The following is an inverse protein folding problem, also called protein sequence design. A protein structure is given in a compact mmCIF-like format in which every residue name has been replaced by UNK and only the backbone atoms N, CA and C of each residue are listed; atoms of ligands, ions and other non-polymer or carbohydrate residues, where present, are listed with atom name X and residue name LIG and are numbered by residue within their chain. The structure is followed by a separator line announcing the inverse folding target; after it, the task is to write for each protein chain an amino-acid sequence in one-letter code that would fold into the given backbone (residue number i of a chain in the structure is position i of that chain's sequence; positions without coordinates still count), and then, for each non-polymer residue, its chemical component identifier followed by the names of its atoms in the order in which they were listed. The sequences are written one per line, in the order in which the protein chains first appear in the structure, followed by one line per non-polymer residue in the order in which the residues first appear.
data_IF_139691035361
#
_entry.id   IF_139691035361
#
_cell.length_a   1.000
_cell.length_b   1.000
_cell.length_c   1.000
_cell.angle_alpha   90.00
_cell.angle_beta   90.00
_cell.angle_gamma   90.00
#
_symmetry.space_group_name_H-M   'P 1'
#
loop_
_entity.id
_entity.type
_entity.pdbx_description
1 polymer ?
#
# COMPACT_ATOMS: atom_id res chain seq x y z
N UNK A 1 -59.45 -37.35 21.18
CA UNK A 1 -58.73 -37.71 20.29
C UNK A 1 -59.26 -37.01 18.44
N UNK A 2 -58.49 -35.65 18.22
CA UNK A 2 -56.83 -35.62 18.06
C UNK A 2 -56.88 -34.03 17.82
N UNK A 3 -56.04 -33.48 18.96
CA UNK A 3 -55.48 -32.25 18.70
C UNK A 3 -54.36 -32.24 17.62
N UNK A 4 -54.75 -32.55 16.28
CA UNK A 4 -52.87 -32.50 15.54
C UNK A 4 -53.08 -31.51 14.56
N UNK A 5 -53.44 -30.43 14.77
CA UNK A 5 -53.77 -29.10 13.84
C UNK A 5 -52.53 -28.22 13.79
N UNK A 6 -52.10 -27.67 15.50
CA UNK A 6 -51.95 -26.74 15.51
C UNK A 6 -50.16 -27.29 15.54
N UNK A 7 -49.68 -28.01 16.06
CA UNK A 7 -47.98 -28.79 16.45
C UNK A 7 -47.29 -28.60 14.62
N UNK A 8 -48.18 -29.16 13.59
CA UNK A 8 -47.68 -29.38 12.29
C UNK A 8 -47.63 -27.95 11.70
N UNK A 9 -48.12 -26.95 11.86
CA UNK A 9 -47.65 -25.87 11.15
C UNK A 9 -46.84 -25.18 11.64
N UNK A 10 -46.76 -25.28 13.04
CA UNK A 10 -45.32 -25.01 13.66
C UNK A 10 -44.11 -25.64 13.30
N UNK A 11 -44.57 -27.06 12.96
CA UNK A 11 -43.35 -27.62 12.59
C UNK A 11 -42.62 -27.52 10.95
N UNK A 12 -43.68 -26.89 10.16
CA UNK A 12 -43.36 -26.67 8.50
C UNK A 12 -43.00 -25.41 8.65
N UNK A 13 -43.38 -24.04 9.72
CA UNK A 13 -42.67 -22.53 9.78
C UNK A 13 -41.02 -23.02 10.06
N UNK A 14 -40.89 -23.97 11.16
CA UNK A 14 -39.17 -23.79 12.04
C UNK A 14 -38.13 -24.47 10.85
N UNK A 15 -38.63 -25.70 9.89
CA UNK A 15 -38.07 -26.33 8.62
C UNK A 15 -37.68 -25.22 7.50
N UNK A 16 -38.72 -24.50 7.50
CA UNK A 16 -38.05 -23.66 6.33
C UNK A 16 -37.45 -22.07 7.04
N UNK A 17 -37.31 -21.79 7.90
CA UNK A 17 -36.56 -21.14 8.73
C UNK A 17 -35.31 -21.57 8.41
N UNK A 18 -34.90 -22.68 9.25
CA UNK A 18 -33.69 -23.55 9.64
C UNK A 18 -33.18 -23.71 7.54
N UNK A 19 -33.91 -24.01 6.98
CA UNK A 19 -33.76 -24.06 5.24
C UNK A 19 -33.29 -23.00 4.85
N UNK A 20 -33.91 -21.48 5.18
CA UNK A 20 -33.63 -20.29 4.55
C UNK A 20 -32.17 -20.03 5.66
N UNK A 21 -32.17 -20.03 6.48
CA UNK A 21 -30.73 -20.17 7.73
C UNK A 21 -29.43 -21.40 6.55
N UNK A 22 -30.05 -22.65 6.74
CA UNK A 22 -28.83 -22.83 5.82
C UNK A 22 -28.71 -22.64 4.54
N UNK A 23 -29.37 -22.01 3.52
CA UNK A 23 -29.18 -21.82 2.08
C UNK A 23 -28.94 -20.21 1.92
N UNK A 24 -29.15 -19.41 3.24
CA UNK A 24 -28.77 -17.88 3.15
C UNK A 24 -27.05 -18.00 3.81
N UNK A 25 -26.78 -18.99 4.80
CA UNK A 25 -25.03 -19.49 5.17
C UNK A 25 -24.37 -19.91 4.19
N UNK A 26 -24.10 -19.64 2.77
CA UNK A 26 -22.53 -19.86 2.64
C UNK A 26 -22.63 -18.60 2.09
N UNK A 27 -21.98 -16.97 2.70
CA UNK A 27 -21.67 -15.74 2.22
C UNK A 27 -20.70 -15.18 3.37
N UNK A 28 -20.78 -15.51 4.30
CA UNK A 28 -19.99 -14.76 5.68
C UNK A 28 -19.18 -15.44 6.59
N UNK A 29 -18.64 -16.83 6.21
CA UNK A 29 -17.99 -17.51 6.34
C UNK A 29 -16.49 -17.57 5.32
N UNK A 30 -16.54 -16.83 4.64
CA UNK A 30 -15.49 -17.75 3.70
C UNK A 30 -14.86 -16.55 4.11
N UNK A 31 -13.66 -17.31 4.35
CA UNK A 31 -12.11 -16.33 5.06
C UNK A 31 -11.58 -15.90 4.36
N UNK A 32 -11.73 -14.31 4.24
CA UNK A 32 -11.76 -13.15 3.44
C UNK A 32 -9.55 -13.25 3.16
N UNK A 33 -9.17 -14.21 1.85
CA UNK A 33 -7.92 -13.95 1.74
C UNK A 33 -7.51 -12.61 1.61
N UNK A 34 -6.72 -12.03 2.62
CA UNK A 34 -6.36 -10.82 2.34
C UNK A 34 -5.12 -10.53 2.95
N UNK A 35 -4.61 -9.07 2.48
CA UNK A 35 -3.15 -8.65 3.24
C UNK A 35 -3.11 -7.58 3.63
N UNK A 36 -2.70 -7.42 4.80
CA UNK A 36 -2.52 -6.25 5.53
C UNK A 36 -1.11 -5.56 5.57
N UNK A 37 -0.79 -4.79 5.30
CA UNK A 37 0.37 -4.07 5.22
C UNK A 37 0.56 -2.72 5.95
N UNK A 38 1.40 -2.42 6.59
CA UNK A 38 1.64 -1.16 7.50
C UNK A 38 2.78 -1.02 7.26
N UNK A 39 3.71 0.41 7.32
CA UNK A 39 4.88 0.86 7.39
C UNK A 39 4.79 2.24 7.69
N UNK A 40 5.47 2.21 8.71
CA UNK A 40 5.92 3.95 9.75
C UNK A 40 7.24 3.50 10.16
N UNK A 41 7.37 5.12 9.70
CA UNK A 41 8.86 5.70 10.21
C UNK A 41 9.37 6.80 9.76
N UNK A 42 10.73 6.90 9.56
CA UNK A 42 11.67 7.87 8.80
C UNK A 42 11.56 7.17 7.43
N UNK A 43 11.63 8.31 6.69
CA UNK A 43 11.79 8.13 5.52
C UNK A 43 13.54 8.00 4.03
N UNK A 44 13.24 6.49 3.65
CA UNK A 44 14.92 5.73 3.35
C UNK A 44 14.94 6.56 2.10
N UNK A 45 14.30 7.62 1.59
CA UNK A 45 14.59 8.20 0.20
C UNK A 45 14.83 9.97 0.46
N UNK A 46 13.60 10.53 1.94
CA UNK A 46 14.26 11.75 2.55
C UNK A 46 14.96 11.63 3.91
N UNK A 47 16.28 11.16 3.85
CA UNK A 47 16.77 10.99 4.97
C UNK A 47 17.64 11.90 5.34
N UNK A 48 16.95 12.69 6.97
CA UNK A 48 17.25 13.63 7.33
C UNK A 48 18.96 14.04 7.74
N UNK A 49 19.72 13.57 6.88
CA UNK A 49 21.25 13.56 6.92
C UNK A 49 21.86 14.52 6.38
N UNK A 50 23.54 15.27 6.78
CA UNK A 50 24.12 16.10 6.57
C UNK A 50 23.56 16.55 5.44
N UNK A 51 23.58 15.82 4.25
CA UNK A 51 23.39 16.70 2.94
C UNK A 51 22.02 16.82 2.43
N UNK A 52 21.01 17.11 3.58
CA UNK A 52 19.60 17.34 3.33
C UNK A 52 19.02 18.17 4.14
N UNK A 53 18.97 19.57 3.88
CA UNK A 53 17.77 20.53 4.81
C UNK A 53 16.71 19.83 5.21
N UNK A 54 16.16 18.87 5.23
CA UNK A 54 14.92 18.21 5.01
C UNK A 54 15.06 16.25 5.54
N UNK A 55 13.76 16.10 6.57
CA UNK A 55 13.79 15.02 6.99
C UNK A 55 12.34 14.43 6.64
N UNK A 56 12.35 13.31 6.04
CA UNK A 56 10.71 12.94 5.80
C UNK A 56 10.24 11.79 7.11
N UNK A 57 8.87 11.75 6.81
CA UNK A 57 8.53 10.47 7.82
C UNK A 57 7.23 10.09 6.75
N UNK A 58 7.18 8.89 6.71
CA UNK A 58 5.89 8.25 5.93
C UNK A 58 5.30 6.81 6.55
N UNK A 59 3.82 7.19 6.33
CA UNK A 59 2.77 6.21 6.88
C UNK A 59 2.20 5.35 5.72
N UNK A 60 2.36 4.07 5.38
CA UNK A 60 1.70 3.63 4.57
C UNK A 60 0.83 2.41 5.20
N UNK A 61 -0.48 2.30 5.30
CA UNK A 61 -1.54 1.59 5.14
C UNK A 61 -2.17 0.65 3.76
N UNK A 62 -1.91 -0.52 3.52
CA UNK A 62 -2.46 -1.38 2.45
C UNK A 62 -2.70 -2.05 2.63
N UNK A 63 -4.31 -2.72 2.47
CA UNK A 63 -4.84 -3.57 2.45
C UNK A 63 -5.22 -4.36 0.84
N UNK A 64 -4.96 -6.02 1.12
CA UNK A 64 -4.69 -6.53 -0.56
C UNK A 64 -6.42 -7.49 -0.62
N UNK A 65 -7.38 -7.62 -0.96
CA UNK A 65 -8.60 -8.31 -0.76
C UNK A 65 -8.15 -9.35 -1.85
N UNK A 66 -8.48 -10.63 -2.40
CA UNK A 66 -8.87 -11.06 -3.14
C UNK A 66 -10.12 -11.66 -3.18
N UNK A 67 -10.46 -11.90 -4.35
CA UNK A 67 -11.67 -12.36 -4.65
C UNK A 67 -11.62 -13.87 -4.82
N UNK A 68 -12.38 -14.71 -3.92
CA UNK A 68 -12.14 -16.12 -3.96
C UNK A 68 -12.47 -16.60 -5.42
N UNK A 69 -13.68 -16.13 -6.33
CA UNK A 69 -13.90 -16.31 -7.32
C UNK A 69 -12.57 -16.10 -8.97
N UNK A 70 -12.42 -15.03 -8.89
CA UNK A 70 -11.52 -14.63 -9.71
C UNK A 70 -10.09 -15.04 -9.32
N UNK A 71 -9.75 -14.76 -8.03
CA UNK A 71 -8.16 -14.74 -7.43
C UNK A 71 -7.84 -13.47 -8.27
N UNK A 72 -8.35 -12.81 -8.25
CA UNK A 72 -7.88 -11.33 -8.64
C UNK A 72 -7.71 -10.34 -7.45
N UNK A 73 -6.63 -9.55 -7.22
CA UNK A 73 -6.22 -8.61 -5.74
C UNK A 73 -6.55 -7.58 -6.28
N UNK A 74 -7.70 -6.88 -5.44
CA UNK A 74 -8.36 -5.47 -5.24
C UNK A 74 -7.43 -4.79 -4.26
N UNK A 75 -6.24 -4.39 -4.09
CA UNK A 75 -5.57 -3.38 -3.75
C UNK A 75 -6.60 -1.95 -2.84
N UNK A 76 -6.22 -1.70 -1.83
CA UNK A 76 -6.47 -0.45 -1.44
C UNK A 76 -5.40 -0.06 -0.83
N UNK A 77 -4.52 1.59 -0.95
CA UNK A 77 -3.77 1.74 -0.50
C UNK A 77 -3.96 3.23 0.54
N UNK A 78 -3.63 3.59 1.34
CA UNK A 78 -3.53 4.80 1.98
C UNK A 78 -2.30 5.22 2.57
N UNK A 79 -1.55 6.25 2.08
CA UNK A 79 -0.26 6.76 2.58
C UNK A 79 -0.14 8.13 2.97
N UNK A 80 0.55 8.76 4.00
CA UNK A 80 0.67 9.90 4.00
C UNK A 80 2.12 9.96 4.43
N UNK A 81 2.79 11.36 3.65
CA UNK A 81 4.43 11.44 4.21
C UNK A 81 3.81 13.22 4.29
N UNK A 82 5.12 12.95 5.11
CA UNK A 82 5.26 14.78 5.70
C UNK A 82 6.55 14.92 6.06
N UNK A 83 7.23 16.20 5.50
CA UNK A 83 8.85 17.02 5.30
C UNK A 83 8.86 17.69 6.38
N UNK A 84 10.16 17.27 7.08
CA UNK A 84 10.40 18.69 7.99
C UNK A 84 11.58 19.25 7.73
N UNK A 85 11.75 20.92 8.02
CA UNK A 85 13.25 21.52 8.04
C UNK A 85 14.01 20.77 9.30
N UNK A 86 14.93 20.44 8.97
CA UNK A 86 15.71 19.55 9.62
C UNK A 86 16.25 21.03 11.21
N UNK A 87 16.60 21.87 11.13
CA UNK A 87 17.05 22.89 11.97
C UNK A 87 16.09 23.29 12.92
N UNK A 88 14.62 23.30 12.44
CA UNK A 88 13.67 23.92 13.03
C UNK A 88 12.33 22.83 13.32
N UNK A 89 12.60 21.73 13.30
CA UNK A 89 11.47 20.40 13.06
C UNK A 89 10.14 21.04 12.75
N UNK A 90 10.13 22.36 12.19
CA UNK A 90 8.73 22.76 11.36
C UNK A 90 8.39 21.59 10.43
N UNK A 91 7.53 21.33 10.32
CA UNK A 91 6.46 20.81 9.16
C UNK A 91 6.54 21.68 8.29
N UNK A 92 7.18 20.93 6.88
CA UNK A 92 7.11 22.28 5.34
C UNK A 92 6.08 21.77 4.76
N UNK A 93 5.75 20.51 4.46
CA UNK A 93 5.04 19.56 3.22
C UNK A 93 4.46 18.50 3.49
N UNK A 94 3.22 18.37 3.58
CA UNK A 94 2.58 16.87 3.30
C UNK A 94 1.65 16.39 1.91
N UNK A 95 1.68 14.84 1.65
CA UNK A 95 0.91 14.51 0.91
C UNK A 95 0.47 13.57 1.51
N UNK A 96 -0.94 13.79 1.30
CA UNK A 96 -1.44 11.93 1.47
C UNK A 96 -2.30 11.48 0.07
N UNK A 97 -2.07 10.15 0.31
CA UNK A 97 -2.69 9.46 -0.99
C UNK A 97 -3.99 8.51 -0.83
N UNK A 98 -5.24 8.00 -1.66
CA UNK A 98 -5.90 7.29 -1.00
C UNK A 98 -5.72 6.39 -2.55
N UNK A 99 -6.28 5.36 -2.65
CA UNK A 99 -6.43 4.43 -4.13
C UNK A 99 -7.17 3.03 -3.47
N UNK A 100 -8.29 2.84 -4.35
CA UNK A 100 -9.69 1.87 -4.27
C UNK A 100 -9.39 0.94 -5.51
N UNK A 101 -10.16 -0.16 -5.39
CA UNK A 101 -9.85 -1.03 -6.69
C UNK A 101 -8.89 -0.81 -7.17
N UNK A 102 -7.48 -1.09 -6.54
CA UNK A 102 -6.21 -0.80 -7.86
C UNK A 102 -5.80 -2.56 -8.31
N UNK A 103 -5.20 -2.50 -9.22
CA UNK A 103 -4.58 -3.63 -9.78
C UNK A 103 -3.57 -4.32 -8.81
N UNK A 104 -3.45 -5.40 -8.87
CA UNK A 104 -2.09 -6.17 -8.10
C UNK A 104 -1.73 -6.66 -8.30
N UNK A 105 -0.30 -6.99 -8.75
CA UNK A 105 0.72 -7.57 -9.36
C UNK A 105 1.96 -8.26 -8.56
N UNK A 106 1.74 -9.93 -8.18
CA UNK A 106 3.03 -10.29 -7.28
C UNK A 106 4.12 -10.89 -7.97
N UNK A 107 5.02 -11.30 -7.31
CA UNK A 107 5.90 -11.76 -7.78
C UNK A 107 6.89 -10.48 -8.61
N UNK A 108 7.01 -9.72 -8.63
CA UNK A 108 7.37 -8.01 -9.45
C UNK A 108 8.78 -8.27 -9.00
N UNK A 109 9.83 -7.96 -10.07
CA UNK A 109 11.28 -7.43 -10.00
C UNK A 109 10.85 -6.16 -9.94
N UNK A 110 11.69 -4.98 -9.31
CA UNK A 110 12.15 -3.65 -9.20
C UNK A 110 13.74 -3.45 -8.91
N UNK A 111 13.88 -2.70 -9.85
CA UNK A 111 15.47 -2.15 -10.27
C UNK A 111 15.38 -0.84 -9.82
N UNK A 112 16.00 -0.69 -8.21
CA UNK A 112 16.59 0.37 -7.75
C UNK A 112 17.60 0.76 -8.05
N UNK A 113 17.71 1.44 -9.03
CA UNK A 113 19.56 1.82 -9.51
C UNK A 113 20.23 3.17 -8.06
N UNK A 114 18.98 3.69 -7.18
CA UNK A 114 19.60 4.17 -6.68
C UNK A 114 20.48 3.38 -5.56
N UNK A 115 20.31 2.06 -5.13
CA UNK A 115 20.41 1.26 -4.01
C UNK A 115 21.35 0.56 -4.73
N UNK A 116 21.43 0.48 -6.20
CA UNK A 116 22.43 -0.75 -6.92
C UNK A 116 21.84 -2.26 -6.68
N UNK A 117 20.67 -2.32 -6.25
CA UNK A 117 19.65 -3.48 -6.37
C UNK A 117 18.65 -3.60 -6.89
N UNK A 118 18.31 -4.93 -7.12
CA UNK A 118 16.89 -5.36 -7.73
C UNK A 118 16.37 -6.08 -6.50
N UNK A 119 15.05 -5.33 -6.23
CA UNK A 119 14.40 -6.06 -5.60
C UNK A 119 13.44 -7.11 -5.82
N UNK A 120 13.14 -8.06 -5.78
CA UNK A 120 12.66 -9.60 -5.89
C UNK A 120 11.38 -9.82 -4.89
N UNK A 121 10.74 -10.27 -5.22
CA UNK A 121 8.89 -10.91 -4.90
C UNK A 121 8.21 -9.95 -4.05
N UNK A 122 8.44 -9.09 -5.09
CA UNK A 122 7.79 -7.50 -4.69
C UNK A 122 5.89 -7.77 -4.90
N UNK A 123 5.33 -7.00 -4.19
CA UNK A 123 3.58 -7.08 -4.29
C UNK A 123 3.80 -5.04 -4.89
N UNK A 124 3.02 -5.33 -6.16
CA UNK A 124 3.05 -3.95 -6.64
C UNK A 124 1.58 -3.65 -6.81
N UNK A 125 1.11 -2.72 -6.30
CA UNK A 125 -0.21 -2.09 -6.09
C UNK A 125 -0.29 -0.88 -6.75
N UNK A 126 -1.35 -0.68 -8.03
CA UNK A 126 -1.62 0.12 -8.66
C UNK A 126 -2.59 0.68 -9.39
N UNK A 127 -2.89 1.89 -9.66
CA UNK A 127 -3.83 2.24 -10.46
C UNK A 127 -4.41 4.03 -10.41
N UNK A 128 -5.32 4.49 -10.48
CA UNK A 128 -5.93 5.91 -10.67
C UNK A 128 -6.48 6.26 -9.22
N UNK A 129 -5.91 7.19 -8.15
CA UNK A 129 -6.22 7.11 -6.95
C UNK A 129 -6.23 8.85 -7.04
N UNK A 130 -5.97 9.17 -5.85
CA UNK A 130 -6.73 10.35 -5.44
C UNK A 130 -5.74 11.07 -4.61
N UNK A 131 -4.79 12.09 -4.51
CA UNK A 131 -3.75 12.28 -3.83
C UNK A 131 -4.15 14.09 -3.04
N UNK A 132 -3.65 14.53 -2.45
CA UNK A 132 -3.43 15.93 -1.53
C UNK A 132 -2.36 16.85 -1.18
N UNK A 133 -1.81 17.49 -1.26
CA UNK A 133 -1.22 18.23 -0.48
C UNK A 133 -1.66 19.59 0.41
N UNK A 134 -0.73 19.85 1.49
CA UNK A 134 -0.84 20.69 2.52
C UNK A 134 -0.26 21.93 2.36
N UNK A 135 0.44 22.21 1.37
CA UNK A 135 1.14 23.68 1.50
C UNK A 135 1.00 24.45 -0.08
N UNK A 136 1.03 25.40 -0.45
CA UNK A 136 0.73 26.57 -1.28
C UNK A 136 1.56 27.07 -2.10
N UNK A 137 2.90 26.54 -1.67
CA UNK A 137 4.41 27.05 -3.05
C UNK A 137 4.83 25.18 -3.10
N UNK A 138 5.63 26.25 -4.05
CA UNK A 138 6.60 25.13 -4.85
C UNK A 138 7.69 24.74 -4.40
N UNK A 139 7.75 23.49 -3.69
CA UNK A 139 8.87 22.82 -2.52
C UNK A 139 9.86 22.04 -3.17
N UNK A 140 10.88 22.79 -3.39
CA UNK A 140 12.14 21.45 -4.48
C UNK A 140 12.82 21.34 -2.84
N UNK A 141 13.33 19.83 -3.66
CA UNK A 141 13.84 19.00 -2.27
C UNK A 141 14.70 18.05 -3.26
N UNK A 142 16.11 18.10 -2.84
CA UNK A 142 16.75 16.59 -3.28
C UNK A 142 16.24 15.08 -2.50
N UNK A 143 15.56 14.82 -3.86
CA UNK A 143 15.27 13.39 -3.96
C UNK A 143 16.02 12.23 -4.56
N UNK A 144 16.17 11.17 -4.00
CA UNK A 144 16.40 10.39 -4.95
C UNK A 144 18.46 10.78 -5.33
N UNK A 145 18.99 11.68 -4.86
CA UNK A 145 20.57 12.63 -5.49
C UNK A 145 19.73 12.88 -6.86
N UNK A 146 18.69 13.76 -6.89
CA UNK A 146 18.19 14.62 -8.20
C UNK A 146 17.34 15.71 -7.13
N UNK A 147 17.61 16.97 -7.90
CA UNK A 147 16.46 18.31 -7.43
C UNK A 147 14.62 17.14 -8.24
N UNK A 148 14.07 18.00 -7.05
CA UNK A 148 12.52 17.67 -7.63
C UNK A 148 11.92 18.81 -6.68
N UNK A 149 10.79 18.87 -7.53
CA UNK A 149 9.51 19.88 -6.88
C UNK A 149 8.36 19.12 -6.90
N UNK A 150 7.98 19.25 -5.71
CA UNK A 150 7.27 18.75 -4.91
C UNK A 150 5.50 18.74 -5.53
N UNK A 151 4.81 17.64 -6.20
CA UNK A 151 3.42 18.04 -6.54
C UNK A 151 2.62 19.26 -5.41
N UNK A 152 1.70 20.16 -5.88
CA UNK A 152 0.86 20.95 -5.50
C UNK A 152 -0.14 20.80 -5.74
N UNK A 153 -1.02 20.29 -4.77
CA UNK A 153 -2.80 20.40 -5.12
C UNK A 153 -3.81 21.28 -4.74
N UNK A 154 -2.65 22.56 -3.91
CA UNK A 154 -3.72 23.74 -3.14
C UNK A 154 -4.42 23.15 -2.09
N UNK A 155 -4.46 22.38 -1.41
CA UNK A 155 -5.29 21.27 -0.43
C UNK A 155 -6.25 20.68 -1.11
N UNK A 156 -6.45 20.66 -2.44
CA UNK A 156 -7.69 20.12 -3.41
C UNK A 156 -7.43 18.68 -3.32
N UNK A 157 -8.21 17.60 -3.26
CA UNK A 157 -8.45 16.55 -4.10
C UNK A 157 -7.76 15.81 -5.53
N UNK A 158 -7.03 15.80 -6.17
CA UNK A 158 -6.40 15.75 -7.34
C UNK A 158 -6.50 14.44 -7.80
N UNK A 159 -6.77 13.90 -9.03
CA UNK A 159 -6.64 12.46 -9.53
C UNK A 159 -4.98 12.46 -9.83
N UNK A 160 -4.59 11.36 -9.72
CA UNK A 160 -2.89 10.91 -9.53
C UNK A 160 -3.04 9.38 -9.89
N UNK A 161 -1.99 8.50 -10.68
CA UNK A 161 -1.96 7.42 -10.24
C UNK A 161 -0.52 7.37 -9.31
N UNK A 162 -1.47 6.01 -8.27
CA UNK A 162 -0.89 5.80 -6.87
C UNK A 162 -0.35 4.86 -6.81
N UNK A 163 0.89 4.37 -6.82
CA UNK A 163 1.54 3.32 -6.35
C UNK A 163 1.56 2.71 -4.73
N UNK A 164 1.85 1.58 -4.63
CA UNK A 164 2.32 0.71 -3.51
C UNK A 164 3.46 -0.17 -3.80
N UNK A 165 5.10 0.06 -3.73
CA UNK A 165 4.98 -1.38 -3.61
C UNK A 165 5.35 -2.53 -2.24
N UNK A 166 5.15 -3.05 -2.22
CA UNK A 166 5.96 -3.65 -0.70
C UNK A 166 6.70 -4.96 -0.58
N UNK A 167 7.77 -5.03 -0.14
CA UNK A 167 8.76 -6.43 -0.23
C UNK A 167 8.57 -6.68 1.45
N UNK A 168 8.22 -7.91 1.89
CA UNK A 168 7.54 -8.58 2.82
C UNK A 168 8.78 -9.20 3.58
N UNK A 169 9.74 -9.54 2.92
CA UNK A 169 11.09 -9.92 3.80
C UNK A 169 12.50 -8.97 3.05
N UNK A 170 12.15 -8.34 1.90
CA UNK A 170 13.52 -7.71 1.61
C UNK A 170 14.34 -8.09 1.25
N UNK A 171 13.66 -9.06 -0.08
CA UNK A 171 14.83 -10.24 -0.90
C UNK A 171 15.43 -8.98 -1.92
N UNK A 172 16.33 -9.42 -2.08
CA UNK A 172 17.20 -8.67 -3.78
C UNK A 172 17.65 -9.49 -4.02
N UNK A 173 18.14 -9.23 -5.50
CA UNK A 173 19.59 -9.42 -5.92
C UNK A 173 20.82 -8.48 -6.87
N UNK A 174 21.84 -8.64 -7.06
CA UNK A 174 22.87 -7.69 -7.43
C UNK A 174 23.72 -8.26 -8.70
N UNK A 175 23.59 -7.71 -9.62
CA UNK A 175 24.56 -8.23 -10.42
C UNK A 175 25.72 -8.22 -10.45
N UNK A 176 26.37 -9.68 -10.62
CA UNK A 176 27.89 -9.89 -10.93
C UNK A 176 28.26 -9.84 -12.01
N UNK A 177 29.68 -9.08 -11.84
CA UNK A 177 30.73 -8.73 -12.94
C UNK A 177 31.08 -9.74 -13.84
N UNK A 178 31.26 -10.86 -13.35
CA UNK A 178 31.77 -12.15 -14.32
C UNK A 178 30.27 -12.87 -14.78
N UNK A 179 29.04 -12.88 -14.52
CA UNK A 179 27.84 -12.82 -14.90
C UNK A 179 26.83 -13.60 -13.53
N UNK A 180 25.27 -13.15 -13.72
CA UNK A 180 24.92 -14.07 -12.72
C UNK A 180 24.21 -13.15 -12.03
N UNK A 181 24.07 -13.35 -10.80
CA UNK A 181 23.41 -12.78 -9.46
C UNK A 181 23.61 -13.21 -8.03
N UNK A 182 24.12 -12.11 -7.30
CA UNK A 182 23.99 -12.55 -5.46
C UNK A 182 22.54 -12.52 -5.14
N UNK A 183 21.99 -13.34 -4.68
CA UNK A 183 20.93 -12.83 -3.80
C UNK A 183 21.33 -12.49 -2.01
N UNK A 184 20.43 -11.59 -1.96
CA UNK A 184 20.48 -11.31 -0.27
C UNK A 184 19.08 -10.92 -0.35
N UNK A 185 19.08 -10.40 1.40
CA UNK A 185 17.99 -9.87 2.30
C UNK A 185 18.70 -8.88 2.94
N UNK A 186 17.38 -7.95 3.11
CA UNK A 186 17.81 -6.38 4.13
C UNK A 186 17.70 -6.74 5.32
N UNK A 187 17.52 -7.94 5.79
CA UNK A 187 17.06 -7.80 7.22
C UNK A 187 15.47 -7.35 7.94
N UNK A 188 15.06 -7.38 6.87
CA UNK A 188 13.32 -6.48 7.25
C UNK A 188 12.56 -6.63 5.95
N UNK A 189 11.55 -6.61 6.55
CA UNK A 189 10.45 -6.32 5.56
C UNK A 189 10.30 -4.55 5.14
N UNK A 190 10.21 -4.33 3.62
CA UNK A 190 9.53 -2.80 3.62
C UNK A 190 8.38 -2.08 2.81
N UNK A 191 7.94 -0.93 2.57
CA UNK A 191 6.68 -0.44 2.07
C UNK A 191 7.65 1.28 0.94
N UNK A 192 7.20 0.92 0.26
CA UNK A 192 6.64 2.09 -0.99
C UNK A 192 5.25 2.60 -0.96
N UNK A 193 4.91 3.93 -0.76
CA UNK A 193 3.71 4.30 -1.29
C UNK A 193 4.05 5.62 -1.75
N UNK A 194 3.45 6.30 -3.07
CA UNK A 194 3.34 7.54 -3.88
C UNK A 194 2.81 7.73 -5.45
N UNK A 195 3.29 8.54 -5.75
CA UNK A 195 2.75 8.79 -6.79
C UNK A 195 3.87 8.73 -8.35
N UNK A 196 3.03 8.11 -9.47
CA UNK A 196 3.74 8.03 -10.75
C UNK A 196 3.01 9.13 -11.47
N UNK A 197 3.90 9.23 -12.40
CA UNK A 197 3.52 10.92 -13.59
C UNK A 197 2.51 11.37 -13.09
N UNK A 198 2.86 12.94 -12.16
CA UNK A 198 1.48 13.84 -12.03
C UNK A 198 2.27 15.00 -12.30
N UNK A 199 1.31 16.22 -13.09
CA UNK A 199 2.18 16.96 -13.84
C UNK A 199 3.78 17.13 -14.17
N UNK A 200 4.12 16.12 -15.12
CA UNK A 200 5.29 15.48 -15.54
C UNK A 200 6.86 15.36 -14.35
N UNK A 201 6.09 14.89 -13.00
CA UNK A 201 6.46 14.22 -11.94
C UNK A 201 6.73 12.62 -12.25
N UNK A 202 8.04 12.05 -12.57
CA UNK A 202 8.00 10.80 -13.32
C UNK A 202 7.10 9.68 -11.96
N UNK A 203 8.08 9.97 -10.38
CA UNK A 203 8.18 9.38 -9.68
C UNK A 203 8.13 10.15 -8.18
N UNK A 204 7.25 9.76 -7.56
CA UNK A 204 7.32 10.80 -6.04
C UNK A 204 6.80 10.00 -4.61
N UNK A 205 7.46 9.39 -3.82
CA UNK A 205 7.04 8.63 -2.59
C UNK A 205 7.75 8.34 -1.35
N UNK A 206 7.05 7.77 -0.46
CA UNK A 206 7.96 7.75 0.99
C UNK A 206 8.57 6.01 0.88
N UNK A 207 9.52 5.79 1.17
CA UNK A 207 9.87 4.53 1.49
C UNK A 207 10.27 4.08 3.01
N UNK A 208 9.68 3.51 3.93
CA UNK A 208 9.75 3.13 4.99
C UNK A 208 9.80 1.76 5.61
N UNK A 209 10.35 1.52 6.46
CA UNK A 209 10.29 -0.13 6.97
C UNK A 209 9.36 -0.66 7.26
N UNK A 210 8.80 -2.41 7.10
CA UNK A 210 7.33 -2.39 7.90
C UNK A 210 7.20 -2.90 9.29
N UNK A 211 6.13 -2.28 9.65
CA UNK A 211 5.57 -2.38 11.55
C UNK A 211 4.85 -3.49 10.86
N UNK A 212 4.02 -3.98 10.17
CA UNK A 212 2.99 -5.09 10.00
C UNK A 212 2.89 -5.49 8.96
N UNK A 213 2.78 -6.94 8.63
CA UNK A 213 2.63 -8.03 7.31
C UNK A 213 1.97 -9.09 7.50
N UNK A 214 0.26 -9.16 7.38
CA UNK A 214 -0.13 -10.13 8.03
C UNK A 214 -1.38 -10.46 6.62
N UNK A 215 -0.75 -11.88 6.70
CA UNK A 215 -1.97 -12.48 5.56
C UNK A 215 -3.06 -13.55 6.52
N UNK A 216 -4.24 -12.79 5.98
CA UNK A 216 -5.43 -13.46 7.09
C UNK A 216 -5.97 -14.18 6.32
#
# INVERSE_FOLDING_TARGET
MKKKSKLTKTLIAVSFLIGIIAIVTPVLAAGSNSILVMAKGDDADIPGNDFSYYNGTTLIVGKITFDEVSSEGLGRVEFHIKIYHNESGKKVYSIMGKLKNAEVFKNKEFVCTVRGVTWINLWFVTGVGMIKTTDAEDLEIIYRHKPITLPNTEGKWCPATVLMMVSPYGDFKIPIPDGGFFYGNAGFGWAYAGIMDFNGLEMFGGVTALTKYMEI
#
